data_IF_311317206739
#
_entry.id   IF_311317206739
#
_cell.length_a   1.000
_cell.length_b   1.000
_cell.length_c   1.000
_cell.angle_alpha   90.00
_cell.angle_beta   90.00
_cell.angle_gamma   90.00
#
_symmetry.space_group_name_H-M   'P 1'
#
loop_
_entity.id
_entity.type
_entity.pdbx_description
1 polymer ?
#
# COMPACT_ATOMS: atom_id res chain seq x y z
N UNK A 1 -56.58 10.08 5.85
CA UNK A 1 -55.60 11.07 4.32
C UNK A 1 -54.10 11.53 5.00
N UNK A 2 -53.36 10.37 5.25
CA UNK A 2 -51.88 11.05 5.23
C UNK A 2 -51.15 10.82 4.40
N UNK A 3 -50.54 12.02 3.94
CA UNK A 3 -49.63 11.68 2.82
C UNK A 3 -48.18 12.10 3.49
N UNK A 4 -47.27 11.20 3.28
CA UNK A 4 -45.50 11.57 2.75
C UNK A 4 -44.86 10.89 4.47
N UNK A 5 -45.00 9.66 4.33
CA UNK A 5 -43.80 8.94 4.62
C UNK A 5 -42.41 8.95 3.95
N UNK A 6 -41.57 9.89 4.41
CA UNK A 6 -39.74 9.88 3.99
C UNK A 6 -39.46 9.20 4.41
N UNK A 7 -39.21 7.78 3.55
CA UNK A 7 -38.29 6.72 3.73
C UNK A 7 -36.86 7.60 2.72
N UNK A 8 -35.98 8.40 4.11
CA UNK A 8 -35.03 8.47 3.64
C UNK A 8 -34.01 7.45 3.34
N UNK A 9 -32.86 6.92 2.43
CA UNK A 9 -32.03 6.08 2.64
C UNK A 9 -30.70 6.31 2.24
N UNK A 10 -30.39 5.73 3.46
CA UNK A 10 -29.02 5.65 3.47
C UNK A 10 -28.18 5.16 2.88
N UNK A 11 -28.00 5.54 1.41
CA UNK A 11 -26.35 5.16 1.16
C UNK A 11 -25.56 6.24 1.30
N UNK A 12 -24.91 5.99 2.27
CA UNK A 12 -23.88 6.02 3.02
C UNK A 12 -23.09 5.24 2.11
N UNK A 13 -21.93 5.98 1.22
CA UNK A 13 -20.88 5.46 0.29
C UNK A 13 -19.31 5.27 1.04
N UNK A 14 -19.91 4.05 1.64
CA UNK A 14 -18.57 3.41 2.24
C UNK A 14 -17.47 3.12 1.50
N UNK A 15 -16.76 3.96 1.08
CA UNK A 15 -15.49 3.57 0.11
C UNK A 15 -14.98 2.75 0.97
N UNK A 16 -14.87 2.04 1.49
CA UNK A 16 -14.02 0.85 1.89
C UNK A 16 -14.46 -0.39 0.66
N UNK A 17 -13.08 -0.12 -0.38
CA UNK A 17 -12.76 -0.96 -1.70
C UNK A 17 -12.39 -1.88 -0.92
N UNK A 18 -12.55 -3.60 -0.83
CA UNK A 18 -12.09 -4.63 -0.66
C UNK A 18 -10.92 -4.68 -1.44
N UNK A 19 -9.69 -4.07 -1.15
CA UNK A 19 -8.49 -3.72 -1.58
C UNK A 19 -7.73 -5.17 -1.45
N UNK A 20 -8.38 -6.50 -1.49
CA UNK A 20 -7.34 -7.81 -2.42
C UNK A 20 -7.55 -7.48 -4.05
N UNK A 21 -6.51 -7.74 -4.47
CA UNK A 21 -6.23 -7.44 -5.75
C UNK A 21 -7.44 -8.94 -6.31
N UNK A 22 -8.58 -8.21 -6.35
CA UNK A 22 -9.22 -9.25 -7.21
C UNK A 22 -9.04 -9.00 -9.07
N UNK A 23 -8.64 -10.08 -9.64
CA UNK A 23 -8.33 -10.13 -10.93
C UNK A 23 -9.56 -9.21 -11.73
N UNK A 24 -9.70 -8.38 -11.29
CA UNK A 24 -10.94 -7.43 -12.18
C UNK A 24 -10.24 -7.71 -14.23
N UNK A 25 -10.56 -8.53 -14.37
CA UNK A 25 -10.66 -8.97 -15.69
C UNK A 25 -11.44 -7.71 -16.61
N UNK A 26 -10.49 -6.91 -17.26
CA UNK A 26 -10.31 -5.84 -18.15
C UNK A 26 -11.06 -6.72 -19.14
N UNK A 27 -12.18 -6.25 -19.59
CA UNK A 27 -12.99 -6.81 -20.88
C UNK A 27 -11.96 -6.19 -21.60
N UNK A 28 -12.04 -7.18 -22.85
CA UNK A 28 -11.36 -6.27 -24.42
C UNK A 28 -11.64 -5.19 -24.76
N UNK A 29 -10.83 -4.35 -25.21
CA UNK A 29 -11.20 -2.83 -25.94
C UNK A 29 -11.12 -2.83 -27.20
N UNK A 30 -11.75 -2.41 -28.16
CA UNK A 30 -11.42 -2.08 -29.80
C UNK A 30 -10.18 -1.14 -29.97
N UNK A 31 -9.72 -0.49 -29.30
CA UNK A 31 -8.45 -0.07 -29.17
C UNK A 31 -7.11 -1.22 -29.51
N UNK A 32 -6.34 -1.00 -30.26
CA UNK A 32 -5.35 -2.23 -30.91
C UNK A 32 -3.88 -1.68 -30.01
N UNK A 33 -3.86 -0.46 -30.01
CA UNK A 33 -3.13 0.29 -29.30
C UNK A 33 -2.69 -0.29 -27.33
N UNK A 34 -4.00 -0.06 -27.24
CA UNK A 34 -4.69 -0.62 -25.58
C UNK A 34 -4.20 -1.85 -25.36
N UNK A 35 -4.85 -2.55 -26.63
CA UNK A 35 -4.73 -4.20 -26.01
C UNK A 35 -3.12 -4.40 -26.64
N UNK A 36 -2.10 -3.87 -26.89
CA UNK A 36 -0.72 -3.96 -27.26
C UNK A 36 -0.27 -3.29 -25.75
N UNK A 37 -0.51 -2.66 -25.30
CA UNK A 37 0.37 -2.28 -24.08
C UNK A 37 -0.13 -3.04 -22.53
N UNK A 38 -1.45 -3.60 -23.11
CA UNK A 38 -2.40 -4.37 -21.81
C UNK A 38 -1.62 -5.76 -21.94
N UNK A 39 -1.32 -6.30 -23.51
CA UNK A 39 -0.04 -7.66 -23.08
C UNK A 39 0.61 -7.56 -23.10
N UNK A 40 1.69 -6.70 -22.88
CA UNK A 40 2.68 -6.17 -22.96
C UNK A 40 2.47 -6.03 -21.14
N UNK A 41 1.90 -5.18 -20.39
CA UNK A 41 2.07 -5.30 -19.24
C UNK A 41 1.60 -6.71 -18.09
N UNK A 42 0.60 -7.49 -19.13
CA UNK A 42 0.41 -8.49 -18.80
C UNK A 42 1.57 -9.73 -18.99
N UNK A 43 2.49 -9.91 -19.99
CA UNK A 43 3.09 -10.34 -20.61
C UNK A 43 4.24 -10.54 -19.36
N UNK A 44 4.09 -11.79 -18.19
CA UNK A 44 4.80 -11.85 -16.84
C UNK A 44 3.78 -11.83 -15.76
N UNK A 45 2.64 -11.60 -15.37
CA UNK A 45 1.80 -11.45 -14.86
C UNK A 45 1.19 -13.00 -14.60
N UNK A 46 1.20 -13.63 -12.93
CA UNK A 46 0.93 -15.01 -12.84
C UNK A 46 -0.41 -14.36 -12.03
N UNK A 47 -1.46 -15.76 -12.38
CA UNK A 47 -2.37 -15.75 -11.70
C UNK A 47 -2.14 -16.16 -9.87
N UNK A 48 -3.03 -15.32 -9.26
CA UNK A 48 -2.74 -15.69 -7.77
C UNK A 48 -4.18 -16.49 -7.71
N UNK A 49 -3.85 -17.65 -6.75
CA UNK A 49 -5.19 -18.49 -6.30
C UNK A 49 -4.63 -19.46 -5.32
N UNK A 50 -5.72 -19.15 -4.29
CA UNK A 50 -5.69 -20.34 -2.96
C UNK A 50 -5.62 -22.02 -3.56
N UNK A 51 -5.09 -22.41 -2.99
CA UNK A 51 -5.00 -24.08 -2.97
C UNK A 51 -6.57 -24.12 -2.92
N UNK A 52 -6.65 -23.85 -2.07
CA UNK A 52 -8.20 -24.03 -1.87
C UNK A 52 -9.46 -23.74 -2.77
N UNK A 53 -9.13 -22.79 -3.36
CA UNK A 53 -9.79 -22.48 -4.87
C UNK A 53 -9.27 -23.30 -5.96
N UNK A 54 -8.34 -24.27 -5.83
CA UNK A 54 -8.16 -25.24 -6.77
C UNK A 54 -9.08 -26.72 -6.52
N UNK A 55 -8.85 -26.73 -5.25
CA UNK A 55 -9.62 -28.13 -4.36
C UNK A 55 -11.04 -27.83 -4.32
N UNK A 56 -11.69 -26.37 -4.72
CA UNK A 56 -13.37 -26.55 -4.82
C UNK A 56 -13.89 -27.18 -6.11
N UNK A 57 -13.08 -27.04 -7.31
CA UNK A 57 -13.39 -26.93 -8.58
C UNK A 57 -13.54 -28.27 -9.22
N UNK A 58 -14.30 -28.62 -9.75
CA UNK A 58 -14.53 -30.06 -10.43
C UNK A 58 -13.59 -30.12 -11.48
N UNK A 59 -13.10 -31.73 -11.52
CA UNK A 59 -12.02 -32.21 -12.33
C UNK A 59 -12.34 -31.62 -13.89
N UNK A 60 -13.69 -31.39 -14.40
CA UNK A 60 -13.97 -30.30 -15.48
C UNK A 60 -13.44 -29.13 -15.48
N UNK A 61 -13.70 -28.40 -14.81
CA UNK A 61 -13.48 -26.72 -14.40
C UNK A 61 -11.38 -26.89 -14.34
N UNK A 62 -11.03 -27.81 -13.85
CA UNK A 62 -10.03 -28.05 -14.16
C UNK A 62 -8.83 -27.93 -14.82
N UNK A 63 -9.49 -28.92 -16.09
CA UNK A 63 -9.47 -29.23 -17.12
C UNK A 63 -9.12 -28.51 -18.21
N UNK A 64 -10.40 -27.84 -18.21
CA UNK A 64 -10.64 -26.02 -18.89
C UNK A 64 -9.60 -25.23 -18.66
N UNK A 65 -9.33 -25.11 -16.85
CA UNK A 65 -8.03 -23.92 -16.54
C UNK A 65 -6.84 -24.40 -16.87
N UNK A 66 -6.87 -25.96 -16.87
CA UNK A 66 -5.38 -26.55 -17.47
C UNK A 66 -4.92 -26.00 -18.96
N UNK A 67 -6.28 -26.34 -19.86
CA UNK A 67 -6.26 -25.55 -21.65
C UNK A 67 -5.65 -23.86 -21.23
N UNK A 68 -6.76 -23.22 -20.67
CA UNK A 68 -6.05 -21.73 -20.26
C UNK A 68 -4.83 -21.78 -20.68
N UNK A 69 -4.14 -22.31 -19.24
CA UNK A 69 -3.24 -22.16 -18.81
C UNK A 69 -1.90 -22.55 -19.85
N UNK A 70 -2.20 -23.40 -20.59
CA UNK A 70 -1.54 -23.95 -21.65
C UNK A 70 -0.66 -25.54 -21.16
N UNK A 71 -0.85 -25.96 -19.87
CA UNK A 71 -0.67 -26.96 -18.93
C UNK A 71 -1.20 -28.51 -19.28
N UNK A 72 -0.70 -29.27 -19.91
CA UNK A 72 -0.97 -30.61 -20.94
C UNK A 72 -0.90 -31.74 -19.19
N UNK A 73 -2.10 -32.29 -19.17
CA UNK A 73 -3.21 -32.91 -18.08
C UNK A 73 -3.46 -33.94 -18.89
N UNK A 74 -2.88 -34.68 -19.89
CA UNK A 74 -3.25 -35.99 -20.29
C UNK A 74 -3.33 -37.47 -19.40
N UNK A 75 -1.95 -36.96 -18.74
CA UNK A 75 -1.72 -38.01 -17.93
C UNK A 75 -2.25 -37.98 -16.48
N UNK A 76 -3.29 -37.01 -16.20
CA UNK A 76 -3.94 -36.49 -14.73
C UNK A 76 -5.30 -37.58 -14.96
N UNK A 77 -5.21 -38.71 -13.82
CA UNK A 77 -6.52 -39.55 -13.90
C UNK A 77 -7.20 -38.69 -12.47
N UNK A 78 -6.54 -38.58 -11.24
CA UNK A 78 -6.64 -38.36 -10.02
C UNK A 78 -6.84 -36.71 -10.22
N UNK A 79 -8.06 -36.06 -9.35
CA UNK A 79 -8.66 -34.73 -9.28
C UNK A 79 -7.46 -33.88 -8.68
N UNK A 80 -6.19 -34.81 -7.68
CA UNK A 80 -5.19 -34.22 -7.11
C UNK A 80 -4.18 -34.39 -7.54
N UNK A 81 -4.09 -34.70 -9.05
CA UNK A 81 -2.48 -34.81 -9.98
C UNK A 81 -3.48 -33.38 -10.96
N UNK A 82 -4.08 -33.19 -10.93
CA UNK A 82 -4.64 -31.85 -11.93
C UNK A 82 -4.05 -30.63 -11.25
N UNK A 83 -4.87 -30.94 -8.94
CA UNK A 83 -4.64 -29.40 -8.79
C UNK A 83 -2.68 -29.56 -8.69
N UNK A 84 -2.30 -30.51 -8.37
CA UNK A 84 -0.70 -30.34 -8.20
C UNK A 84 0.20 -29.77 -9.61
N UNK A 85 -0.44 -30.42 -10.65
CA UNK A 85 0.22 -30.09 -11.81
C UNK A 85 -0.45 -28.90 -12.12
N UNK A 86 -1.43 -28.36 -12.21
CA UNK A 86 -1.97 -26.81 -12.14
C UNK A 86 -1.18 -25.89 -11.37
N UNK A 87 -0.84 -25.97 -10.20
CA UNK A 87 -0.16 -25.71 -8.62
C UNK A 87 1.65 -25.65 -9.25
N UNK A 88 2.00 -26.56 -9.89
CA UNK A 88 3.41 -26.19 -10.55
C UNK A 88 3.52 -25.41 -11.89
N UNK A 89 2.42 -24.98 -12.40
CA UNK A 89 2.35 -24.57 -13.52
C UNK A 89 3.68 -22.63 -13.56
N UNK A 90 4.36 -22.45 -14.21
CA UNK A 90 4.95 -21.14 -13.93
C UNK A 90 3.79 -19.94 -14.24
N UNK A 91 2.86 -20.09 -14.25
CA UNK A 91 1.98 -19.27 -14.79
C UNK A 91 0.98 -18.88 -13.29
N UNK A 92 1.10 -20.20 -12.51
CA UNK A 92 0.38 -19.88 -11.07
C UNK A 92 0.58 -19.47 -10.12
N UNK A 93 0.60 -18.78 -9.00
CA UNK A 93 1.26 -18.52 -7.48
C UNK A 93 0.62 -18.58 -6.42
N UNK A 94 0.63 -19.92 -6.08
CA UNK A 94 -0.11 -20.39 -5.19
C UNK A 94 -0.03 -19.73 -3.57
N UNK A 95 -0.90 -18.77 -3.18
CA UNK A 95 -0.96 -18.35 -2.07
C UNK A 95 -1.57 -19.08 -1.01
N UNK A 96 -0.99 -19.34 -0.15
CA UNK A 96 -0.62 -19.86 1.57
C UNK A 96 -1.74 -19.55 2.22
N UNK A 97 -3.04 -20.16 2.52
CA UNK A 97 -4.08 -19.16 3.65
C UNK A 97 -3.21 -18.39 4.72
N UNK A 98 -2.50 -18.88 5.27
CA UNK A 98 -1.41 -18.42 6.32
C UNK A 98 -0.72 -17.28 5.96
N UNK A 99 -0.80 -16.85 4.28
CA UNK A 99 -0.35 -15.53 4.22
C UNK A 99 -2.11 -14.64 3.64
N UNK A 100 -2.79 -15.13 3.34
CA UNK A 100 -4.25 -14.19 3.04
C UNK A 100 -5.12 -13.55 4.51
N UNK A 101 -4.97 -14.49 5.48
CA UNK A 101 -5.80 -13.89 6.73
C UNK A 101 -5.24 -12.51 7.44
N UNK A 102 -4.13 -12.43 7.04
CA UNK A 102 -3.46 -11.25 6.95
C UNK A 102 -3.29 -10.22 6.24
N UNK A 103 -4.25 -9.22 6.05
CA UNK A 103 -3.77 -7.71 5.23
C UNK A 103 -2.90 -6.87 6.45
N UNK A 104 -1.82 -7.89 7.16
CA UNK A 104 -0.39 -7.52 7.36
C UNK A 104 0.69 -7.88 6.03
N UNK A 105 0.73 -6.91 5.28
CA UNK A 105 1.83 -6.69 4.48
C UNK A 105 3.26 -6.91 4.73
N UNK A 106 3.81 -8.35 4.85
CA UNK A 106 4.94 -8.89 5.14
C UNK A 106 5.86 -7.73 5.52
N UNK A 107 5.59 -8.03 7.18
CA UNK A 107 6.47 -6.71 8.20
C UNK A 107 7.82 -6.53 7.57
N UNK A 108 7.45 -5.09 7.14
CA UNK A 108 8.75 -3.97 7.06
C UNK A 108 9.06 -4.49 8.43
N UNK A 109 10.69 -4.59 9.14
CA UNK A 109 10.48 -4.18 9.92
C UNK A 109 9.75 -3.04 10.91
N UNK A 110 8.72 -2.99 11.74
CA UNK A 110 7.80 -2.21 12.08
C UNK A 110 8.69 -0.96 12.91
N UNK A 111 8.41 0.36 12.17
CA UNK A 111 9.18 1.11 12.50
C UNK A 111 8.88 1.49 14.01
N UNK A 112 9.65 1.51 15.32
CA UNK A 112 9.21 1.42 16.71
C UNK A 112 8.69 3.00 16.58
N UNK A 113 7.04 2.79 17.05
CA UNK A 113 6.53 4.15 17.25
C UNK A 113 7.03 4.93 18.12
N UNK A 114 7.45 4.57 19.13
CA UNK A 114 7.47 4.98 20.18
C UNK A 114 8.99 5.34 20.60
N UNK A 115 9.27 6.78 21.34
CA UNK A 115 10.42 6.85 22.21
C UNK A 115 10.18 6.09 23.39
N UNK A 116 11.74 5.41 24.29
CA UNK A 116 11.24 4.79 25.26
C UNK A 116 11.14 6.46 26.57
N UNK A 117 11.48 7.90 25.93
CA UNK A 117 11.35 8.79 27.00
C UNK A 117 10.18 9.29 26.94
N UNK A 118 9.20 9.09 25.63
CA UNK A 118 7.55 9.29 25.81
C UNK A 118 6.89 8.81 26.79
N UNK A 119 6.78 7.27 26.24
CA UNK A 119 6.32 6.57 27.23
C UNK A 119 6.28 6.60 28.46
N UNK A 120 7.72 7.12 29.23
CA UNK A 120 7.84 7.45 30.29
C UNK A 120 6.90 8.71 31.21
N UNK A 121 6.26 9.48 29.76
CA UNK A 121 5.72 10.48 30.24
C UNK A 121 4.08 10.23 29.69
N UNK A 122 3.76 8.93 29.60
CA UNK A 122 2.61 9.18 29.07
C UNK A 122 1.75 8.26 30.30
N UNK A 123 0.09 9.06 30.56
CA UNK A 123 -0.16 8.23 31.74
C UNK A 123 -0.72 6.74 31.27
N UNK A 124 -1.26 6.22 32.22
CA UNK A 124 -1.91 4.33 32.60
C UNK A 124 -2.50 4.46 31.42
N UNK A 125 -3.70 5.26 31.24
CA UNK A 125 -4.80 5.37 30.81
C UNK A 125 -4.71 5.48 28.98
N UNK A 126 -3.46 6.23 29.02
CA UNK A 126 -3.15 6.44 27.77
C UNK A 126 -2.11 5.40 27.27
N UNK A 127 -1.35 4.42 27.92
CA UNK A 127 -1.20 3.57 27.15
C UNK A 127 -1.64 1.93 27.04
N UNK A 128 -2.91 2.06 28.33
CA UNK A 128 -3.74 0.80 28.11
C UNK A 128 -4.72 1.18 26.61
N UNK A 129 -5.09 2.44 26.20
CA UNK A 129 -5.74 3.08 24.87
C UNK A 129 -4.59 2.57 23.92
N UNK A 130 -3.48 2.64 23.69
CA UNK A 130 -2.18 2.56 22.95
C UNK A 130 -2.35 1.09 22.43
N UNK A 131 -2.26 0.47 23.76
CA UNK A 131 -2.25 -1.12 23.82
C UNK A 131 -3.41 -2.08 23.34
N UNK A 132 -4.61 -1.56 23.42
CA UNK A 132 -6.05 -1.75 23.09
C UNK A 132 -5.62 -1.58 21.34
N UNK A 133 -5.99 -0.19 20.93
CA UNK A 133 -5.49 0.38 19.29
C UNK A 133 -5.07 -1.01 18.58
N UNK A 134 -3.96 -1.24 19.11
CA UNK A 134 -2.64 -2.35 18.66
C UNK A 134 -2.78 -3.41 18.88
N UNK A 135 -3.72 -3.73 19.28
CA UNK A 135 -4.08 -5.10 19.72
C UNK A 135 -3.07 -6.23 20.23
N UNK A 136 -2.61 -5.28 21.11
CA UNK A 136 -1.18 -5.88 22.28
C UNK A 136 -1.80 -6.47 23.30
N UNK A 137 -1.39 -7.98 23.70
CA UNK A 137 -2.19 -8.55 24.86
C UNK A 137 -1.73 -8.27 25.98
N UNK A 138 -2.03 -7.17 26.99
CA UNK A 138 -1.73 -7.28 27.81
C UNK A 138 -2.37 -6.23 28.76
N UNK A 139 -3.37 -5.23 28.09
CA UNK A 139 -4.30 -4.28 28.69
C UNK A 139 -4.58 -4.32 29.48
N UNK A 140 -4.80 -4.89 30.81
CA UNK A 140 -5.34 -5.09 31.92
C UNK A 140 -4.43 -5.26 33.34
N UNK A 141 -3.03 -4.76 32.88
CA UNK A 141 -2.53 -4.51 33.56
C UNK A 141 -2.44 -2.86 34.43
N UNK A 142 -2.21 -3.12 35.49
CA UNK A 142 -2.64 -1.72 36.37
C UNK A 142 -1.06 -0.92 36.51
N UNK A 143 0.35 -1.36 36.32
CA UNK A 143 1.67 -1.04 36.45
C UNK A 143 2.28 -0.64 34.96
N UNK A 144 2.33 0.79 34.98
CA UNK A 144 2.99 1.63 33.98
C UNK A 144 4.46 0.74 33.58
N UNK A 145 5.40 0.30 34.18
CA UNK A 145 6.39 -0.89 33.81
C UNK A 145 5.74 -2.02 32.84
N UNK A 146 4.97 -2.54 33.98
CA UNK A 146 4.42 -3.62 32.98
C UNK A 146 3.66 -3.27 31.59
N UNK A 147 3.16 -2.07 31.20
CA UNK A 147 2.65 -1.78 30.00
C UNK A 147 3.96 -1.62 29.06
N UNK A 148 4.63 -0.85 29.62
CA UNK A 148 5.81 -0.08 28.73
C UNK A 148 6.69 -1.88 28.29
N UNK A 149 7.01 -3.15 29.18
CA UNK A 149 7.13 -3.55 29.03
C UNK A 149 6.80 -4.95 27.46
N UNK A 150 5.44 -4.72 27.91
CA UNK A 150 4.94 -5.17 26.98
C UNK A 150 4.97 -4.77 25.33
N UNK A 151 4.85 -3.55 25.20
CA UNK A 151 4.95 -3.22 24.08
C UNK A 151 6.56 -2.97 23.47
N UNK A 152 7.49 -3.27 24.38
CA UNK A 152 9.02 -3.22 24.19
C UNK A 152 8.55 -4.83 23.51
N UNK A 153 8.41 -5.89 23.89
CA UNK A 153 7.97 -7.20 23.54
C UNK A 153 7.49 -6.96 22.57
N UNK A 154 6.31 -6.34 22.23
CA UNK A 154 5.86 -6.16 21.15
C UNK A 154 6.41 -5.83 19.76
N UNK A 155 7.86 -5.02 20.11
CA UNK A 155 8.71 -3.83 19.00
C UNK A 155 8.58 -2.98 18.72
N UNK A 156 7.45 -2.19 19.18
CA UNK A 156 7.01 -0.93 19.64
C UNK A 156 7.29 -0.08 19.72
N UNK A 157 8.80 -0.11 20.51
CA UNK A 157 9.68 1.03 20.94
C UNK A 157 10.56 0.67 20.65
N UNK A 158 11.72 1.71 20.65
CA UNK A 158 13.44 1.63 20.30
C UNK A 158 13.87 1.23 21.66
N UNK A 159 14.60 0.47 20.93
CA UNK A 159 16.16 0.16 22.72
C UNK A 159 16.75 1.97 22.63
N UNK A 160 17.28 1.84 23.72
CA UNK A 160 17.62 2.97 23.61
C UNK A 160 18.99 3.25 22.85
N UNK A 161 19.79 2.24 22.49
CA UNK A 161 21.00 2.19 21.73
C UNK A 161 20.53 2.64 20.38
N UNK A 162 19.76 2.23 19.82
CA UNK A 162 19.13 2.75 18.33
C UNK A 162 18.32 4.05 18.32
N UNK A 163 17.63 4.23 19.48
CA UNK A 163 17.04 5.98 19.57
C UNK A 163 18.62 7.06 19.51
N UNK A 164 19.98 6.21 20.47
CA UNK A 164 21.22 7.39 20.53
C UNK A 164 21.56 7.49 18.88
N UNK A 165 21.59 6.09 17.89
CA UNK A 165 22.06 5.76 16.46
C UNK A 165 21.36 6.64 15.75
N UNK A 166 20.15 6.75 15.95
CA UNK A 166 19.01 7.29 15.20
C UNK A 166 19.31 9.05 15.40
N UNK A 167 19.78 9.84 16.69
CA UNK A 167 19.98 11.18 17.09
C UNK A 167 21.33 11.73 16.31
N UNK A 168 22.06 10.77 16.41
CA UNK A 168 23.21 10.72 15.81
C UNK A 168 23.44 10.95 13.85
N UNK A 169 22.56 10.35 13.32
CA UNK A 169 22.48 10.28 11.89
C UNK A 169 21.49 11.50 11.95
N UNK A 170 20.90 12.18 12.74
CA UNK A 170 19.82 13.20 12.55
C UNK A 170 20.59 14.73 12.66
N UNK A 171 21.88 14.51 13.28
CA UNK A 171 22.50 15.83 13.71
C UNK A 171 23.68 16.08 13.05
N UNK A 172 23.87 15.42 11.55
CA UNK A 172 24.79 15.86 10.44
C UNK A 172 24.07 16.36 9.46
N UNK A 173 23.25 17.35 9.86
CA UNK A 173 22.85 18.34 8.61
C UNK A 173 22.84 19.92 9.46
N UNK A 174 23.16 20.18 10.43
CA UNK A 174 23.22 21.73 10.79
C UNK A 174 24.55 21.94 11.81
N UNK A 175 25.56 21.74 10.74
CA UNK A 175 26.62 22.95 10.99
C UNK A 175 28.07 22.81 9.98
N UNK A 176 27.56 23.16 8.58
CA UNK A 176 28.18 24.05 7.98
C UNK A 176 27.71 24.99 7.14
N UNK A 177 27.81 26.38 7.96
CA UNK A 177 28.00 27.86 7.12
C UNK A 177 29.69 28.07 7.43
N UNK A 178 30.27 28.05 5.64
CA UNK A 178 30.48 29.26 5.87
C UNK A 178 30.98 29.73 4.00
N UNK A 179 30.38 30.15 3.48
CA UNK A 179 31.20 31.10 1.96
C UNK A 179 30.94 30.03 0.88
N UNK A 180 29.79 30.61 -0.18
CA UNK A 180 30.00 31.06 -1.42
C UNK A 180 29.01 30.50 -2.18
N UNK A 181 28.56 31.89 -2.99
CA UNK A 181 27.38 32.12 -3.95
C UNK A 181 27.95 31.01 -4.75
N UNK A 182 26.70 30.11 -5.03
CA UNK A 182 26.52 29.56 -6.36
C UNK A 182 24.70 28.88 -6.70
N UNK A 183 24.16 28.73 -7.41
CA UNK A 183 22.22 28.38 -6.79
C UNK A 183 22.48 27.11 -7.23
N UNK A 184 22.04 26.39 -6.25
CA UNK A 184 21.52 25.29 -6.22
C UNK A 184 20.32 24.94 -7.31
N UNK A 185 20.66 23.67 -7.81
CA UNK A 185 20.00 22.80 -9.35
C UNK A 185 18.64 22.25 -7.73
N UNK A 186 17.57 23.18 -7.84
CA UNK A 186 15.94 22.87 -7.35
C UNK A 186 16.21 21.20 -8.26
N UNK A 187 15.38 20.45 -7.29
CA UNK A 187 15.10 19.07 -7.99
C UNK A 187 13.85 19.23 -9.34
N UNK A 188 13.68 18.79 -10.48
CA UNK A 188 12.83 18.54 -11.73
C UNK A 188 11.43 18.96 -11.21
N UNK A 189 10.85 19.36 -11.76
CA UNK A 189 9.25 19.70 -11.24
C UNK A 189 8.87 18.66 -11.46
N UNK A 190 9.06 17.40 -12.53
CA UNK A 190 8.63 16.51 -13.11
C UNK A 190 9.02 15.34 -11.73
N UNK A 191 9.83 15.34 -10.77
CA UNK A 191 9.74 14.35 -9.82
C UNK A 191 9.06 15.40 -8.66
N UNK A 192 8.05 16.52 -8.72
CA UNK A 192 7.37 16.69 -7.59
C UNK A 192 6.36 16.54 -7.60
N UNK A 193 5.20 16.05 -6.15
CA UNK A 193 4.54 15.75 -6.24
C UNK A 193 2.77 16.69 -6.59
N UNK A 194 2.00 16.24 -6.89
CA UNK A 194 0.27 16.85 -7.57
C UNK A 194 0.40 18.11 -6.09
N UNK A 195 0.04 17.66 -5.19
CA UNK A 195 0.43 19.07 -4.00
C UNK A 195 1.71 19.89 -3.91
N UNK A 196 2.83 19.28 -4.03
CA UNK A 196 3.72 20.57 -4.16
C UNK A 196 4.19 21.72 -5.55
N UNK A 197 3.69 20.72 -6.72
CA UNK A 197 3.57 21.30 -8.01
C UNK A 197 2.50 22.81 -7.58
N UNK A 198 1.10 22.29 -7.16
CA UNK A 198 -0.11 23.34 -7.02
C UNK A 198 0.48 24.42 -5.80
N UNK A 199 1.15 23.91 -4.69
CA UNK A 199 1.77 25.27 -3.74
C UNK A 199 2.74 26.00 -4.26
N UNK A 200 3.81 25.59 -5.13
CA UNK A 200 4.45 26.42 -6.11
C UNK A 200 3.74 27.05 -7.17
N UNK A 201 2.88 26.86 -7.91
CA UNK A 201 1.81 27.40 -8.67
C UNK A 201 1.56 28.31 -8.16
N UNK A 202 0.77 28.36 -6.82
CA UNK A 202 0.23 29.16 -5.86
C UNK A 202 0.81 30.60 -5.17
N UNK A 203 2.33 29.99 -5.18
CA UNK A 203 3.52 30.44 -5.02
C UNK A 203 3.91 31.72 -5.64
N UNK A 204 4.00 31.21 -6.90
CA UNK A 204 4.11 32.04 -8.26
C UNK A 204 2.72 32.90 -9.02
N UNK A 205 2.10 32.49 -8.16
CA UNK A 205 0.66 33.48 -8.73
C UNK A 205 0.08 32.64 -9.99
N UNK A 206 0.54 31.72 -10.30
CA UNK A 206 0.14 31.05 -11.50
C UNK A 206 -1.06 30.06 -11.16
N UNK A 207 -2.55 30.58 -12.66
CA UNK A 207 -3.29 29.89 -12.32
C UNK A 207 -3.23 28.81 -13.16
N UNK A 208 -3.90 27.74 -12.10
CA UNK A 208 -4.15 26.04 -12.75
C UNK A 208 -5.51 26.08 -13.38
N UNK A 209 -6.01 26.56 -13.75
CA UNK A 209 -7.63 26.30 -14.74
C UNK A 209 -7.19 25.98 -15.66
N UNK A 210 -7.91 24.74 -16.19
CA UNK A 210 -7.88 23.95 -17.17
C UNK A 210 -6.51 22.76 -17.16
N UNK A 211 -6.20 22.50 -16.44
CA UNK A 211 -5.27 21.90 -15.99
C UNK A 211 -5.07 20.46 -15.47
N UNK A 212 -5.89 19.41 -16.27
CA UNK A 212 -6.13 18.38 -15.61
C UNK A 212 -5.30 16.97 -15.29
N UNK A 213 -3.71 17.16 -16.37
CA UNK A 213 -2.74 16.02 -15.83
C UNK A 213 -1.81 16.69 -15.05
N UNK A 214 -0.94 15.82 -14.49
CA UNK A 214 0.32 15.99 -13.46
C UNK A 214 1.52 17.19 -14.92
N UNK A 215 1.65 16.48 -15.75
CA UNK A 215 2.10 16.96 -16.61
C UNK A 215 1.79 18.71 -17.54
N UNK A 216 0.52 18.97 -17.45
CA UNK A 216 -0.28 20.68 -17.72
C UNK A 216 0.23 21.45 -16.72
N UNK A 217 0.02 21.06 -15.35
CA UNK A 217 0.94 21.96 -14.21
C UNK A 217 2.22 21.47 -14.36
N UNK A 218 3.30 21.29 -14.81
CA UNK A 218 4.45 21.15 -15.03
C UNK A 218 4.83 22.42 -16.17
N UNK A 219 4.31 21.90 -17.61
CA UNK A 219 4.26 22.43 -18.02
C UNK A 219 4.38 23.80 -18.54
N UNK A 220 2.91 24.53 -17.62
CA UNK A 220 2.11 25.47 -16.74
C UNK A 220 3.57 26.61 -15.97
N UNK A 221 3.84 25.62 -15.34
CA UNK A 221 4.83 26.46 -14.52
C UNK A 221 6.08 26.75 -15.22
N UNK A 222 6.59 25.97 -16.25
CA UNK A 222 7.92 26.24 -16.89
C UNK A 222 7.42 27.22 -18.06
N UNK A 223 6.61 27.02 -18.38
CA UNK A 223 6.04 28.11 -19.36
C UNK A 223 6.01 29.47 -18.69
N UNK A 224 5.89 29.67 -17.45
CA UNK A 224 5.72 31.17 -16.89
C UNK A 224 7.17 31.54 -16.47
N UNK A 225 6.99 32.99 -16.93
CA UNK A 225 8.12 34.16 -16.79
C UNK A 225 8.63 34.00 -15.08
N UNK A 226 7.34 33.75 -14.06
CA UNK A 226 7.81 33.74 -12.71
C UNK A 226 8.67 32.92 -12.28
N UNK A 227 8.93 31.43 -12.79
CA UNK A 227 9.98 30.46 -12.75
C UNK A 227 11.21 30.66 -13.25
N UNK A 228 11.43 31.40 -14.07
CA UNK A 228 12.62 31.92 -15.32
C UNK A 228 13.76 32.58 -14.61
N UNK A 229 13.32 33.81 -13.31
CA UNK A 229 14.06 34.18 -13.06
C UNK A 229 14.53 34.18 -11.31
#
# INVERSE_FOLDING_TARGET
MDPHSSFESPWTLDSAAPEGPVCRWELPTDDQNYEKGRAERMKGRKIRLRQTDLTVKTAAELRRFAHFLGVDVKDCLEKGELVEKIGRSPQVLIVSADEAECGSSPSMPREPMFSPEDLEKTSISDLKAIMERLAVKGSSSNEKAELIRHLHDAGLVLSEAEARSRRESAQTTADVEMSSSNPTPSPPLAQRSVGQLKALAKELGIGLDGCLEKTDIVNRIESSPAFKC
#
